data_IF_390379864874
#
_entry.id   IF_390379864874
#
_cell.length_a   1.000
_cell.length_b   1.000
_cell.length_c   1.000
_cell.angle_alpha   90.00
_cell.angle_beta   90.00
_cell.angle_gamma   90.00
#
_symmetry.space_group_name_H-M   'P 1'
#
loop_
_entity.id
_entity.type
_entity.pdbx_description
1 polymer ?
#
# COMPACT_ATOMS: atom_id res chain seq x y z
N UNK A 1 30.18 -41.37 27.04
CA UNK A 1 28.27 -41.31 27.01
C UNK A 1 28.58 -39.79 27.00
N UNK A 2 28.18 -39.63 25.42
CA UNK A 2 28.15 -37.82 25.52
C UNK A 2 26.23 -37.96 24.91
N UNK A 3 25.76 -37.00 25.73
CA UNK A 3 24.99 -36.73 25.65
C UNK A 3 24.98 -35.40 24.53
N UNK A 4 24.52 -35.83 23.03
CA UNK A 4 24.21 -34.60 22.31
C UNK A 4 22.96 -34.22 22.25
N UNK A 5 22.73 -33.03 23.34
CA UNK A 5 21.97 -31.96 22.98
C UNK A 5 21.95 -31.32 21.84
N UNK A 6 21.34 -32.16 20.70
CA UNK A 6 20.63 -31.66 19.84
C UNK A 6 19.38 -30.54 19.69
N UNK A 7 19.80 -29.27 20.10
CA UNK A 7 18.82 -28.44 19.96
C UNK A 7 18.21 -28.47 18.71
N UNK A 8 16.79 -28.94 18.90
CA UNK A 8 16.04 -29.38 17.22
C UNK A 8 15.69 -27.82 17.31
N UNK A 9 15.24 -27.43 16.18
CA UNK A 9 14.93 -25.76 15.81
C UNK A 9 13.27 -25.73 15.79
N UNK A 10 13.80 -24.95 17.07
CA UNK A 10 11.91 -24.68 17.67
C UNK A 10 11.47 -23.85 17.02
N UNK A 11 11.71 -23.44 16.23
CA UNK A 11 10.91 -22.21 15.08
C UNK A 11 10.45 -23.58 14.09
N UNK A 12 10.40 -24.19 13.63
CA UNK A 12 10.36 -25.74 12.85
C UNK A 12 8.80 -26.24 13.06
N UNK A 13 9.31 -26.48 14.65
CA UNK A 13 8.16 -28.10 15.37
C UNK A 13 6.79 -27.00 15.67
N UNK A 14 7.19 -25.23 16.21
CA UNK A 14 5.92 -24.37 16.00
C UNK A 14 5.07 -23.88 15.04
N UNK A 15 6.27 -24.16 13.53
CA UNK A 15 5.40 -23.84 12.74
C UNK A 15 4.70 -25.13 11.72
N UNK A 16 5.52 -26.45 12.29
CA UNK A 16 4.44 -27.51 11.79
C UNK A 16 3.08 -27.94 13.06
N UNK A 17 3.03 -28.04 14.15
CA UNK A 17 1.95 -27.77 14.82
C UNK A 17 0.69 -26.46 14.43
N UNK A 18 1.29 -25.30 14.27
CA UNK A 18 0.04 -24.41 14.07
C UNK A 18 0.07 -24.39 12.39
N UNK A 19 0.99 -25.17 11.55
CA UNK A 19 0.63 -24.89 10.25
C UNK A 19 -0.77 -26.47 10.14
N UNK A 20 -0.85 -27.33 10.59
CA UNK A 20 -1.30 -28.98 10.57
C UNK A 20 -2.85 -28.50 11.66
N UNK A 21 -2.76 -27.48 11.98
CA UNK A 21 -4.25 -27.04 13.05
C UNK A 21 -4.83 -25.85 12.22
N UNK A 22 -3.98 -25.01 11.33
CA UNK A 22 -4.45 -24.14 10.87
C UNK A 22 -5.29 -24.29 9.35
N UNK A 23 -4.60 -25.21 8.60
CA UNK A 23 -4.29 -25.69 7.40
C UNK A 23 -5.71 -26.27 7.46
N UNK A 24 -6.40 -27.46 8.61
CA UNK A 24 -7.99 -28.00 8.53
C UNK A 24 -8.48 -26.84 8.95
N UNK A 25 -8.85 -25.82 9.55
CA UNK A 25 -9.44 -24.80 9.88
C UNK A 25 -9.84 -24.23 8.63
N UNK A 26 -8.72 -23.64 8.12
CA UNK A 26 -8.88 -22.74 6.81
C UNK A 26 -9.09 -23.54 5.27
N UNK A 27 -9.16 -24.78 5.09
CA UNK A 27 -9.88 -25.37 4.13
C UNK A 27 -11.62 -25.25 4.48
N UNK A 28 -11.89 -25.10 5.29
CA UNK A 28 -13.16 -25.45 5.84
C UNK A 28 -14.51 -23.98 5.80
N UNK A 29 -13.57 -22.66 5.76
CA UNK A 29 -14.18 -21.19 5.34
C UNK A 29 -13.67 -20.97 4.26
N UNK A 30 -14.30 -20.81 3.22
CA UNK A 30 -13.58 -20.18 1.75
C UNK A 30 -14.35 -18.97 1.54
N UNK A 31 -14.43 -18.14 2.20
CA UNK A 31 -14.81 -16.11 1.73
C UNK A 31 -14.08 -15.50 0.86
N UNK A 32 -12.67 -16.54 0.57
CA UNK A 32 -11.37 -15.22 0.18
C UNK A 32 -11.97 -15.41 -1.53
N UNK A 33 -12.39 -15.96 -2.07
CA UNK A 33 -13.01 -16.20 -3.34
C UNK A 33 -14.13 -14.99 -3.79
N UNK A 34 -15.11 -15.06 -2.77
CA UNK A 34 -15.90 -13.70 -2.59
C UNK A 34 -15.13 -11.97 -2.25
N UNK A 35 -14.49 -12.17 -1.93
CA UNK A 35 -13.53 -10.53 -0.99
C UNK A 35 -13.02 -10.18 -2.90
N UNK A 36 -11.90 -11.48 -3.18
CA UNK A 36 -11.11 -11.34 -4.20
C UNK A 36 -12.48 -10.72 -5.89
N UNK A 37 -13.36 -11.63 -5.65
CA UNK A 37 -14.52 -11.08 -7.11
C UNK A 37 -14.63 -10.14 -6.75
N UNK A 38 -15.50 -9.32 -5.62
CA UNK A 38 -15.98 -8.10 -5.34
C UNK A 38 -14.92 -6.91 -5.35
N UNK A 39 -13.54 -7.34 -4.78
CA UNK A 39 -12.45 -6.17 -5.17
C UNK A 39 -12.07 -6.31 -6.51
N UNK A 40 -12.07 -6.77 -7.64
CA UNK A 40 -11.91 -7.03 -8.51
C UNK A 40 -13.50 -6.00 -9.59
N UNK A 41 -14.59 -6.49 -9.20
CA UNK A 41 -15.36 -5.78 -9.58
C UNK A 41 -15.60 -4.27 -9.65
N UNK A 42 -14.94 -4.01 -7.48
CA UNK A 42 -15.14 -3.00 -6.92
C UNK A 42 -13.64 -1.89 -8.06
N UNK A 43 -12.76 -2.46 -8.34
CA UNK A 43 -11.64 -1.67 -8.59
C UNK A 43 -12.20 -1.54 -10.55
N UNK A 44 -12.72 -2.33 -11.22
CA UNK A 44 -13.53 -2.09 -12.50
C UNK A 44 -14.35 -1.27 -12.46
N UNK A 45 -15.18 -1.28 -11.79
CA UNK A 45 -16.20 0.22 -11.25
C UNK A 45 -15.28 1.59 -10.93
N UNK A 46 -14.34 1.24 -10.32
CA UNK A 46 -14.07 3.06 -9.74
C UNK A 46 -12.80 3.35 -11.07
N UNK A 47 -12.39 2.06 -11.91
CA UNK A 47 -11.33 2.34 -12.98
C UNK A 47 -12.58 3.27 -14.33
N UNK A 48 -13.52 2.54 -14.08
CA UNK A 48 -14.51 3.03 -15.74
C UNK A 48 -15.23 3.95 -15.36
N UNK A 49 -15.73 4.75 -13.63
CA UNK A 49 -16.02 5.58 -13.21
C UNK A 49 -14.90 7.03 -13.84
N UNK A 50 -13.60 6.67 -13.30
CA UNK A 50 -12.13 7.27 -13.54
C UNK A 50 -12.15 7.59 -14.90
N UNK A 51 -12.04 6.86 -15.76
CA UNK A 51 -11.70 7.47 -17.21
C UNK A 51 -13.49 7.84 -17.81
N UNK A 52 -14.40 7.62 -17.14
CA UNK A 52 -15.61 8.95 -17.57
C UNK A 52 -15.59 10.06 -17.28
N UNK A 53 -15.22 10.37 -16.16
CA UNK A 53 -14.37 11.01 -15.79
C UNK A 53 -13.45 12.08 -15.98
N UNK A 54 -12.36 12.03 -16.42
CA UNK A 54 -11.22 12.41 -17.09
C UNK A 54 -11.20 12.48 -18.77
N UNK A 55 -11.87 11.55 -19.44
CA UNK A 55 -11.93 11.39 -20.92
C UNK A 55 -13.13 12.09 -21.33
N UNK A 56 -14.30 12.17 -20.89
CA UNK A 56 -15.41 12.73 -21.31
C UNK A 56 -16.05 13.09 -20.23
N UNK A 57 -15.76 14.44 -19.43
CA UNK A 57 -16.35 15.06 -18.30
C UNK A 57 -17.80 15.71 -18.64
N UNK A 58 -17.91 15.89 -20.15
CA UNK A 58 -19.28 15.76 -20.76
C UNK A 58 -20.19 14.84 -20.49
N UNK A 59 -19.82 13.74 -20.25
CA UNK A 59 -20.86 12.85 -19.53
C UNK A 59 -21.71 12.81 -18.88
N UNK A 60 -20.89 14.16 -17.85
CA UNK A 60 -21.77 14.12 -16.55
C UNK A 60 -23.06 15.05 -16.97
N UNK A 61 -23.28 16.24 -17.76
CA UNK A 61 -23.99 16.79 -18.01
C UNK A 61 -25.44 16.22 -19.24
N UNK A 62 -24.67 14.87 -20.05
CA UNK A 62 -25.83 14.18 -20.43
C UNK A 62 -26.78 13.49 -19.61
N UNK A 63 -25.52 13.28 -18.28
CA UNK A 63 -26.44 12.04 -17.20
C UNK A 63 -27.32 13.20 -16.38
N UNK A 64 -26.82 14.41 -16.72
CA UNK A 64 -27.96 15.32 -15.33
C UNK A 64 -28.54 16.22 -15.90
N UNK A 65 -28.91 15.92 -17.62
CA UNK A 65 -29.95 16.69 -18.33
C UNK A 65 -31.34 15.92 -18.40
N UNK A 66 -31.16 14.79 -17.39
CA UNK A 66 -32.53 13.64 -17.49
C UNK A 66 -33.93 14.31 -17.05
N UNK A 67 -33.72 15.62 -16.65
CA UNK A 67 -35.11 16.53 -16.22
C UNK A 67 -35.06 18.00 -16.29
N UNK A 68 -34.79 18.47 -17.35
CA UNK A 68 -35.17 20.11 -17.36
C UNK A 68 -34.75 20.47 -18.92
N UNK A 69 -36.64 20.35 -19.32
CA UNK A 69 -36.38 21.26 -21.23
C UNK A 69 -36.80 22.42 -21.15
N UNK A 70 -35.82 23.22 -20.42
CA UNK A 70 -35.72 24.37 -20.89
C UNK A 70 -34.52 25.18 -20.58
N UNK A 71 -33.33 24.39 -20.31
CA UNK A 71 -32.36 25.22 -20.39
C UNK A 71 -30.72 23.85 -20.42
N UNK A 72 -30.65 23.80 -21.87
CA UNK A 72 -29.70 22.93 -22.18
C UNK A 72 -28.26 23.23 -22.31
N UNK A 73 -27.86 23.39 -21.02
CA UNK A 73 -26.57 23.94 -20.47
C UNK A 73 -25.25 22.96 -21.95
N UNK A 74 -25.42 23.36 -23.01
CA UNK A 74 -24.08 22.46 -23.91
C UNK A 74 -22.89 22.63 -23.61
N UNK A 75 -22.61 23.23 -22.33
CA UNK A 75 -20.69 23.65 -22.66
C UNK A 75 -20.57 23.45 -20.75
N UNK A 76 -19.55 22.61 -20.31
CA UNK A 76 -19.29 22.67 -18.84
C UNK A 76 -18.81 23.59 -18.03
N UNK A 77 -18.77 24.17 -16.94
CA UNK A 77 -18.32 25.34 -16.53
C UNK A 77 -17.47 24.73 -16.11
N UNK A 78 -15.89 26.12 -16.34
CA UNK A 78 -14.66 25.49 -15.77
C UNK A 78 -14.40 25.05 -14.74
N UNK A 79 -15.48 25.17 -13.61
CA UNK A 79 -15.68 24.63 -12.24
C UNK A 79 -15.90 23.00 -12.48
N UNK A 80 -17.20 23.02 -13.02
CA UNK A 80 -17.34 21.24 -13.32
C UNK A 80 -15.76 20.49 -13.81
N UNK A 81 -15.80 20.98 -14.68
CA UNK A 81 -14.47 20.45 -15.82
C UNK A 81 -13.28 20.13 -14.84
N UNK A 82 -12.80 20.93 -13.95
CA UNK A 82 -12.03 20.91 -12.92
C UNK A 82 -11.94 20.00 -11.91
N UNK A 83 -13.12 19.89 -11.12
CA UNK A 83 -13.86 19.12 -10.18
C UNK A 83 -13.53 17.57 -10.94
N UNK A 84 -14.48 17.62 -11.78
CA UNK A 84 -14.96 16.10 -12.65
C UNK A 84 -12.99 15.64 -13.11
N UNK A 85 -12.27 16.40 -13.42
CA UNK A 85 -11.08 15.84 -13.50
C UNK A 85 -9.91 15.33 -12.30
N UNK A 86 -10.08 16.39 -11.15
CA UNK A 86 -9.39 15.63 -9.66
C UNK A 86 -9.95 14.89 -9.41
N UNK A 87 -11.35 14.67 -9.13
CA UNK A 87 -12.34 13.54 -8.76
C UNK A 87 -11.99 12.22 -9.42
N UNK A 88 -11.22 12.35 -11.00
CA UNK A 88 -11.42 11.03 -11.53
C UNK A 88 -9.66 10.62 -10.99
N UNK A 89 -9.30 11.52 -11.62
CA UNK A 89 -7.49 11.25 -10.71
C UNK A 89 -7.74 10.38 -9.10
N UNK A 90 -8.51 11.00 -8.32
CA UNK A 90 -8.78 10.24 -6.94
C UNK A 90 -9.00 8.82 -7.43
N UNK A 91 -10.25 8.53 -8.02
CA UNK A 91 -11.06 7.60 -8.18
C UNK A 91 -9.68 6.78 -9.27
N UNK A 92 -9.15 6.87 -9.88
CA UNK A 92 -8.25 6.26 -10.57
C UNK A 92 -6.74 5.88 -9.04
N UNK A 93 -6.60 6.43 -8.31
CA UNK A 93 -5.86 6.09 -7.11
C UNK A 93 -6.39 5.13 -6.38
N UNK A 94 -7.83 5.29 -6.30
CA UNK A 94 -8.30 4.42 -5.30
C UNK A 94 -8.49 3.11 -6.24
N UNK A 95 -9.34 2.64 -7.60
CA UNK A 95 -8.74 2.05 -7.80
C UNK A 95 -7.40 1.06 -8.31
N UNK A 96 -6.70 1.73 -8.49
CA UNK A 96 -5.26 1.02 -7.88
C UNK A 96 -5.10 0.50 -6.45
N UNK A 97 -5.15 1.14 -5.45
CA UNK A 97 -5.02 0.89 -4.16
C UNK A 97 -6.14 -0.37 -3.92
N UNK A 98 -7.28 -0.98 -4.41
CA UNK A 98 -7.86 -1.57 -4.19
C UNK A 98 -7.20 -3.06 -4.87
N UNK A 99 -6.85 -2.69 -6.33
CA UNK A 99 -6.00 -3.97 -7.02
C UNK A 99 -4.29 -4.06 -5.89
N UNK A 100 -4.29 -3.57 -5.42
CA UNK A 100 -2.72 -3.40 -4.36
C UNK A 100 -3.00 -4.05 -3.03
N UNK A 101 -4.53 -3.83 -2.72
CA UNK A 101 -4.86 -4.35 -0.98
C UNK A 101 -5.43 -5.58 -1.49
N UNK A 102 -5.63 -5.91 -2.70
CA UNK A 102 -6.12 -7.52 -3.31
C UNK A 102 -5.47 -8.44 -2.27
N UNK A 103 -6.43 -10.07 -1.52
CA UNK A 103 -5.47 -11.07 -0.68
C UNK A 103 -5.55 -11.94 -2.19
N UNK A 104 -4.15 -12.22 -2.56
CA UNK A 104 -3.48 -13.35 -3.54
C UNK A 104 -3.96 -14.21 -2.64
N UNK A 105 -4.33 -15.26 -4.04
CA UNK A 105 -5.06 -16.70 -3.19
C UNK A 105 -3.69 -17.78 -3.85
N UNK A 106 -2.27 -17.12 -3.92
CA UNK A 106 -1.37 -18.04 -4.07
C UNK A 106 -1.20 -18.92 -3.14
N UNK A 107 -0.99 -20.49 -2.77
CA UNK A 107 -0.82 -21.69 -2.11
C UNK A 107 0.43 -21.47 -1.59
N UNK A 108 1.06 -20.63 -2.20
CA UNK A 108 2.70 -20.62 -1.67
C UNK A 108 2.83 -19.48 -0.39
N UNK A 109 2.97 -19.59 0.85
CA UNK A 109 2.97 -18.31 1.77
C UNK A 109 3.83 -17.73 1.29
N UNK A 110 3.94 -16.81 0.70
CA UNK A 110 4.98 -15.48 0.20
C UNK A 110 5.10 -15.23 1.69
N UNK A 111 6.25 -15.61 2.27
CA UNK A 111 7.41 -15.59 3.31
C UNK A 111 7.95 -13.96 2.82
N UNK A 112 6.87 -12.88 3.89
CA UNK A 112 7.50 -11.60 3.93
C UNK A 112 6.73 -10.96 4.33
N UNK A 113 6.20 -10.90 5.84
CA UNK A 113 5.34 -9.32 5.85
C UNK A 113 6.23 -8.41 6.51
N UNK A 114 6.85 -8.24 5.56
CA UNK A 114 7.84 -6.96 5.21
C UNK A 114 7.79 -6.00 4.57
N UNK A 115 6.80 -5.80 3.97
CA UNK A 115 6.64 -4.31 3.02
C UNK A 115 5.91 -3.80 4.14
N UNK A 116 6.69 -2.39 4.63
CA UNK A 116 6.77 -1.37 5.77
C UNK A 116 5.34 -0.25 5.32
N UNK A 117 5.54 -0.37 3.81
CA UNK A 117 4.66 0.25 3.16
C UNK A 117 3.06 -0.03 3.29
N UNK A 118 2.02 0.30 3.40
CA UNK A 118 0.89 0.37 3.76
C UNK A 118 0.16 0.56 1.87
N UNK A 119 -0.31 -0.65 0.84
CA UNK A 119 -0.57 -1.02 -0.31
C UNK A 119 -1.11 1.13 -0.82
N UNK A 120 -2.00 1.81 -0.22
CA UNK A 120 -2.48 2.58 -0.42
C UNK A 120 -1.48 3.20 -0.39
N UNK A 121 -0.46 4.17 0.17
CA UNK A 121 0.49 5.22 0.13
C UNK A 121 0.99 5.45 -1.04
N UNK A 122 1.39 4.73 -1.66
CA UNK A 122 1.66 4.75 -3.16
C UNK A 122 0.80 5.37 -4.49
N UNK A 123 -0.05 4.48 -4.43
CA UNK A 123 -1.48 5.74 -5.38
C UNK A 123 -1.97 6.57 -5.06
N UNK A 124 -1.83 6.76 -3.52
CA UNK A 124 -2.57 8.34 -2.82
C UNK A 124 -1.48 9.65 -3.18
N UNK A 125 -0.16 8.79 -2.92
CA UNK A 125 1.20 9.72 -3.14
C UNK A 125 0.91 10.46 -4.30
N UNK A 126 1.07 9.74 -5.34
CA UNK A 126 1.37 9.85 -6.61
C UNK A 126 0.00 10.72 -7.18
N UNK A 127 -1.25 10.10 -6.63
CA UNK A 127 -2.33 11.06 -7.01
C UNK A 127 -2.48 12.29 -6.66
N UNK A 128 -2.27 12.36 -5.29
CA UNK A 128 -1.67 14.10 -4.53
C UNK A 128 -0.87 14.69 -5.40
N UNK A 129 0.30 14.40 -5.87
CA UNK A 129 1.21 15.18 -6.59
C UNK A 129 0.86 15.31 -7.73
N UNK A 130 0.44 14.18 -8.57
CA UNK A 130 -0.34 14.74 -10.28
C UNK A 130 -1.87 15.99 -9.84
N UNK A 131 -2.52 15.77 -8.88
CA UNK A 131 -3.38 16.69 -8.85
C UNK A 131 -3.11 17.78 -8.44
N UNK A 132 -1.82 18.09 -7.57
CA UNK A 132 -1.44 19.71 -7.09
C UNK A 132 -0.70 20.03 -8.38
N UNK A 133 -0.27 19.19 -9.28
CA UNK A 133 0.59 19.78 -10.47
C UNK A 133 -0.59 20.23 -11.54
N UNK A 134 -1.61 19.30 -11.65
CA UNK A 134 -2.64 20.27 -12.59
C UNK A 134 -3.19 21.31 -11.89
N UNK A 135 -3.82 20.91 -10.76
CA UNK A 135 -4.08 22.04 -9.92
C UNK A 135 -3.81 23.70 -9.93
N UNK A 136 -2.04 23.28 -10.01
CA UNK A 136 -0.94 24.79 -9.97
C UNK A 136 -1.29 25.17 -10.96
N UNK A 137 -1.22 24.32 -12.37
CA UNK A 137 -1.31 24.72 -13.82
C UNK A 137 -2.77 25.80 -14.52
N UNK A 138 -3.70 25.54 -13.56
CA UNK A 138 -5.21 25.76 -13.89
C UNK A 138 -5.45 26.96 -13.15
N UNK A 139 -5.31 27.97 -14.43
CA UNK A 139 -5.76 29.54 -13.95
C UNK A 139 -7.52 29.65 -14.09
N UNK A 140 -8.23 28.36 -14.58
CA UNK A 140 -9.68 28.72 -14.92
C UNK A 140 -10.81 29.17 -13.57
N UNK A 141 -10.36 28.88 -12.24
CA UNK A 141 -10.91 28.50 -11.34
C UNK A 141 -10.30 29.44 -10.07
N UNK A 142 -9.53 29.88 -10.51
CA UNK A 142 -9.17 31.69 -9.11
C UNK A 142 -8.65 30.61 -7.76
N UNK A 143 -8.85 31.15 -6.70
CA UNK A 143 -8.82 30.59 -5.86
C UNK A 143 -8.72 29.15 -5.51
N UNK A 144 -9.73 28.73 -5.98
CA UNK A 144 -10.38 27.50 -5.93
C UNK A 144 -8.83 26.22 -6.05
N UNK A 145 -8.33 26.79 -7.34
CA UNK A 145 -7.40 26.21 -7.93
C UNK A 145 -6.01 25.69 -7.04
N UNK A 146 -5.16 27.27 -6.57
CA UNK A 146 -4.58 27.01 -5.71
C UNK A 146 -4.46 26.14 -4.15
N UNK A 147 -6.04 26.40 -3.64
CA UNK A 147 -6.46 25.57 -2.32
C UNK A 147 -6.41 24.33 -2.55
N UNK A 148 -6.88 23.56 -3.68
CA UNK A 148 -6.52 22.47 -3.96
C UNK A 148 -5.28 21.72 -4.59
N UNK A 149 -4.48 22.57 -5.13
CA UNK A 149 -3.03 22.53 -5.23
C UNK A 149 -2.22 22.50 -3.81
N UNK A 150 -2.68 23.38 -3.36
CA UNK A 150 -1.99 23.09 -1.49
C UNK A 150 -2.21 22.12 -0.83
N UNK A 151 -3.76 21.51 -0.55
CA UNK A 151 -4.19 20.20 -0.03
C UNK A 151 -3.56 19.40 -0.76
N UNK A 152 -3.78 18.81 -1.74
CA UNK A 152 -3.16 17.99 -2.49
C UNK A 152 -1.41 18.10 -2.37
N UNK A 153 -0.89 19.14 -2.16
CA UNK A 153 0.32 18.58 -2.90
C UNK A 153 0.64 18.36 -1.11
N UNK A 154 -0.20 18.80 -0.17
CA UNK A 154 0.91 18.42 1.06
C UNK A 154 0.70 17.05 1.56
N UNK A 155 -0.94 16.11 0.82
CA UNK A 155 -1.13 14.75 0.91
C UNK A 155 0.23 14.39 -0.07
N UNK A 156 0.56 14.63 -1.22
CA UNK A 156 1.83 13.79 -2.07
C UNK A 156 2.63 14.49 -1.15
N UNK A 157 3.01 15.52 -0.60
CA UNK A 157 4.34 15.36 -0.58
C UNK A 157 4.64 14.67 0.70
N UNK A 158 3.33 14.51 1.81
CA UNK A 158 3.87 13.94 3.01
C UNK A 158 3.82 12.08 2.76
N UNK A 159 3.10 11.69 1.27
CA UNK A 159 3.05 10.41 0.80
C UNK A 159 4.64 9.81 0.49
N UNK A 160 5.03 10.81 0.00
CA UNK A 160 6.21 10.72 -0.88
C UNK A 160 7.54 10.84 0.31
N UNK A 161 7.53 11.50 1.34
CA UNK A 161 8.28 12.17 2.33
C UNK A 161 8.37 10.39 2.90
N UNK A 162 6.89 9.57 3.60
CA UNK A 162 6.84 8.79 4.24
C UNK A 162 7.00 7.10 3.55
N UNK A 163 7.26 7.36 2.16
CA UNK A 163 7.76 6.65 1.31
C UNK A 163 9.24 6.31 1.02
N UNK A 164 9.61 7.66 1.11
CA UNK A 164 11.28 7.47 1.17
C UNK A 164 12.03 7.65 2.32
N UNK A 165 11.23 8.05 3.55
CA UNK A 165 11.95 7.40 4.98
C UNK A 165 11.58 6.71 5.86
N UNK A 166 10.10 6.23 5.60
CA UNK A 166 9.56 5.26 6.42
C UNK A 166 10.41 3.62 6.43
N UNK A 167 11.37 3.41 5.29
CA UNK A 167 11.59 2.54 5.77
C UNK A 167 13.06 2.06 5.61
N UNK A 168 13.58 2.99 6.85
CA UNK A 168 14.88 3.08 7.20
C UNK A 168 15.08 2.54 8.42
N UNK A 169 14.51 0.90 8.03
CA UNK A 169 14.89 -0.54 8.93
C UNK A 169 15.81 -0.36 9.85
N UNK A 170 15.20 -0.24 11.30
CA UNK A 170 15.65 -0.65 12.48
C UNK A 170 16.41 -1.80 12.71
N UNK A 171 15.85 -3.01 11.79
CA UNK A 171 16.21 -4.12 12.59
C UNK A 171 16.92 -4.75 10.95
N UNK A 172 18.30 -5.56 11.50
CA UNK A 172 19.08 -6.16 10.45
C UNK A 172 19.01 -7.43 9.78
N UNK A 173 18.57 -7.44 8.61
CA UNK A 173 18.70 -7.89 7.41
C UNK A 173 19.37 -9.47 7.83
N UNK A 174 20.36 -9.13 8.20
CA UNK A 174 21.44 -10.22 8.50
C UNK A 174 21.46 -11.17 9.83
N UNK A 175 20.77 -10.66 11.28
CA UNK A 175 20.79 -11.32 12.03
C UNK A 175 19.90 -10.88 12.76
N UNK A 176 18.74 -10.04 12.31
CA UNK A 176 17.02 -10.22 12.80
C UNK A 176 17.21 -9.62 14.59
N UNK A 177 18.23 -8.98 14.92
CA UNK A 177 18.36 -7.98 15.90
C UNK A 177 18.38 -6.48 15.61
N UNK A 178 17.51 -6.08 16.20
CA UNK A 178 17.43 -4.58 16.26
C UNK A 178 18.69 -3.89 16.27
N UNK A 179 18.62 -3.16 15.69
CA UNK A 179 20.45 -2.11 15.52
C UNK A 179 20.44 -0.95 16.34
N UNK A 180 18.97 -0.42 16.79
CA UNK A 180 19.12 0.60 17.75
C UNK A 180 19.63 0.00 19.37
N UNK A 181 19.37 -1.58 19.56
CA UNK A 181 19.89 -2.26 21.07
C UNK A 181 21.56 -2.30 20.35
N UNK A 182 22.09 -1.28 21.41
CA UNK A 182 23.59 -1.14 21.02
C UNK A 182 24.01 -1.82 21.91
N UNK A 183 25.05 -2.99 22.04
CA UNK A 183 25.61 -4.23 22.70
C UNK A 183 26.88 -2.92 23.47
N UNK A 184 27.27 -1.74 23.13
CA UNK A 184 28.61 -0.98 23.66
C UNK A 184 28.03 -0.84 24.99
N UNK A 185 26.95 -0.11 25.32
CA UNK A 185 26.64 0.63 26.57
C UNK A 185 26.11 -0.25 27.72
N UNK A 186 25.13 -1.50 27.48
CA UNK A 186 24.46 -1.95 28.32
C UNK A 186 24.56 -3.95 28.48
N UNK A 187 25.95 -4.28 27.65
CA UNK A 187 25.84 -5.47 27.90
C UNK A 187 24.54 -6.88 27.36
N UNK A 188 23.75 -6.11 26.13
CA UNK A 188 23.00 -6.92 25.82
C UNK A 188 23.12 -7.69 25.21
N UNK A 189 23.21 -9.33 25.49
CA UNK A 189 23.57 -10.22 24.75
C UNK A 189 22.70 -10.36 23.30
N UNK A 190 21.47 -9.81 23.38
CA UNK A 190 20.62 -9.91 22.20
C UNK A 190 21.09 -8.95 20.78
N UNK A 191 22.11 -8.13 21.46
CA UNK A 191 22.30 -7.05 20.27
C UNK A 191 22.62 -7.80 18.93
N UNK A 192 22.52 -7.32 18.13
CA UNK A 192 23.17 -7.19 16.61
C UNK A 192 24.66 -7.78 16.44
N UNK A 193 25.10 -6.96 16.99
CA UNK A 193 26.50 -7.00 16.98
C UNK A 193 27.44 -8.37 17.46
N UNK A 194 26.93 -8.68 18.42
CA UNK A 194 26.72 -10.19 18.87
C UNK A 194 26.63 -11.13 18.72
N UNK A 195 25.16 -11.04 18.08
CA UNK A 195 24.33 -12.22 17.93
C UNK A 195 25.86 -12.42 16.15
N UNK A 196 26.23 -11.68 15.53
CA UNK A 196 26.84 -11.83 14.01
C UNK A 196 28.11 -11.93 14.59
N UNK A 197 29.18 -11.38 15.92
CA UNK A 197 30.13 -12.02 16.21
C UNK A 197 30.13 -13.95 16.26
N UNK A 198 29.20 -13.96 17.22
CA UNK A 198 28.86 -15.51 17.41
C UNK A 198 28.90 -16.46 16.08
N UNK A 199 27.80 -15.48 14.91
CA UNK A 199 27.53 -16.36 13.76
C UNK A 199 29.10 -16.81 12.80
N UNK A 200 30.08 -15.64 13.07
CA UNK A 200 31.45 -15.51 12.24
C UNK A 200 32.34 -16.41 12.90
N UNK A 201 31.98 -16.94 14.11
CA UNK A 201 33.04 -17.83 14.89
C UNK A 201 32.59 -18.89 14.92
N UNK A 202 31.45 -19.75 14.66
CA UNK A 202 30.41 -20.99 14.00
C UNK A 202 31.37 -21.30 12.37
N UNK A 203 30.48 -19.97 11.94
CA UNK A 203 31.68 -20.30 10.21
C UNK A 203 33.05 -20.65 10.48
N UNK A 204 33.78 -20.32 10.91
CA UNK A 204 35.44 -20.27 11.01
C UNK A 204 35.72 -21.77 11.27
N UNK A 205 35.01 -22.42 12.37
CA UNK A 205 35.35 -23.70 13.29
C UNK A 205 35.03 -24.48 12.26
N UNK A 206 34.18 -24.63 11.06
CA UNK A 206 33.43 -25.89 10.23
C UNK A 206 34.24 -25.61 9.06
N UNK A 207 35.35 -25.03 8.91
CA UNK A 207 36.96 -24.88 7.79
C UNK A 207 37.67 -25.25 8.28
#
# INVERSE_FOLDING_TARGET
>A
MSDSIEMDDLSKTQKTQTENTESLLDGMNTPDGAVSTWSWIAAGLFSLLAAILTLSPRLLLFLSEVSADDDRRRVLTPLEAFLSMHFGIWLAALAVSVLLNMPSSDPVPSQQPNTHYHPLLGPVAVAGDLSAFLAWNNKSVGSLATLVSFLAGLIGLWGTWTIVFAGTSSISRKTGADKHTSSLLFGNKNAASVQKKKWKKEHKVHQ
#
